data_IF_767922357723
#
_entry.id   IF_767922357723
#
_cell.length_a   1.000
_cell.length_b   1.000
_cell.length_c   1.000
_cell.angle_alpha   90.00
_cell.angle_beta   90.00
_cell.angle_gamma   90.00
#
_symmetry.space_group_name_H-M   'P 1'
#
loop_
_entity.id
_entity.type
_entity.pdbx_description
1 polymer ?
#
# COMPACT_ATOMS: atom_id res chain seq x y z
N UNK A 1 19.24 7.60 4.68
CA UNK A 1 18.20 8.41 4.08
C UNK A 1 17.76 7.89 2.68
N UNK A 2 16.37 7.60 2.44
CA UNK A 2 15.61 6.48 1.36
C UNK A 2 15.33 7.66 0.55
N UNK A 3 16.63 7.76 -0.94
CA UNK A 3 16.20 9.06 -1.57
C UNK A 3 15.12 8.45 -2.33
N UNK A 4 13.98 8.51 -1.87
CA UNK A 4 12.61 8.73 -3.26
C UNK A 4 12.60 10.13 -4.44
N UNK A 5 13.54 10.46 -4.30
CA UNK A 5 13.93 11.50 -5.97
C UNK A 5 13.65 10.54 -6.93
N UNK A 6 12.30 11.36 -7.43
CA UNK A 6 11.67 11.36 -8.74
C UNK A 6 11.74 10.03 -9.80
N UNK A 7 11.88 8.87 -9.53
CA UNK A 7 11.40 7.75 -9.99
C UNK A 7 10.64 6.82 -9.25
N UNK A 8 9.52 7.18 -9.12
CA UNK A 8 8.37 6.13 -7.71
C UNK A 8 7.24 5.60 -8.83
N UNK A 9 7.11 5.94 -10.37
CA UNK A 9 6.57 5.68 -11.29
C UNK A 9 6.74 4.45 -12.85
N UNK A 10 7.94 4.11 -12.72
CA UNK A 10 8.69 3.94 -13.98
C UNK A 10 7.47 2.29 -14.30
N UNK A 11 6.60 2.44 -14.35
CA UNK A 11 5.69 1.15 -14.73
C UNK A 11 4.16 1.24 -13.69
N UNK A 12 3.93 1.87 -13.25
CA UNK A 12 2.42 1.78 -12.34
C UNK A 12 1.38 2.26 -12.83
N UNK A 13 0.60 2.73 -12.21
CA UNK A 13 -0.62 3.93 -12.75
C UNK A 13 0.18 5.31 -12.23
N UNK A 14 -0.27 6.28 -13.05
CA UNK A 14 0.21 7.25 -13.17
C UNK A 14 -0.04 7.82 -11.84
N UNK A 15 0.77 9.12 -11.23
CA UNK A 15 0.58 9.53 -10.03
C UNK A 15 -0.81 10.12 -9.87
N UNK A 16 -1.10 10.70 -10.92
CA UNK A 16 -2.44 11.75 -10.98
C UNK A 16 -3.85 10.91 -10.83
N UNK A 17 -3.51 9.66 -11.23
CA UNK A 17 -4.62 8.14 -11.14
C UNK A 17 -4.68 7.96 -9.71
N UNK A 18 -3.61 7.43 -8.98
CA UNK A 18 -3.58 7.36 -7.63
C UNK A 18 -3.88 8.43 -6.93
N UNK A 19 -3.87 9.61 -6.62
CA UNK A 19 -4.60 10.68 -6.08
C UNK A 19 -5.92 11.37 -6.16
N UNK A 20 -6.27 10.73 -7.68
CA UNK A 20 -7.76 10.80 -8.04
C UNK A 20 -8.12 9.53 -7.42
N UNK A 21 -7.84 8.78 -7.33
CA UNK A 21 -8.37 7.44 -6.83
C UNK A 21 -8.89 7.48 -5.34
N UNK A 22 -7.55 7.50 -4.78
CA UNK A 22 -7.99 7.43 -3.04
C UNK A 22 -7.87 9.08 -1.97
N UNK A 23 -7.81 9.89 -3.29
CA UNK A 23 -8.42 11.28 -2.39
C UNK A 23 -7.07 12.24 -1.30
N UNK A 24 -6.14 11.77 -1.78
CA UNK A 24 -4.58 11.71 -1.10
C UNK A 24 -3.69 12.51 -2.10
N UNK A 25 -3.14 13.13 -1.89
CA UNK A 25 -1.87 13.93 -2.31
C UNK A 25 -0.17 12.92 -2.52
N UNK A 26 0.25 12.42 -3.53
CA UNK A 26 1.88 11.54 -3.62
C UNK A 26 2.26 11.89 -1.95
N UNK A 27 2.34 13.35 -1.77
CA UNK A 27 3.45 13.44 -0.49
C UNK A 27 2.76 13.11 0.72
N UNK A 28 1.25 12.48 0.76
CA UNK A 28 0.49 11.84 1.93
C UNK A 28 0.93 10.12 1.61
N UNK A 29 0.60 10.07 0.69
CA UNK A 29 1.17 8.36 0.11
C UNK A 29 2.51 8.23 0.79
N UNK A 30 3.40 8.97 0.36
CA UNK A 30 4.85 8.56 0.42
C UNK A 30 5.13 8.72 1.98
N UNK A 31 4.82 9.74 2.82
CA UNK A 31 4.03 9.99 4.19
C UNK A 31 3.95 8.94 4.84
N UNK A 32 2.93 7.87 4.41
CA UNK A 32 2.27 6.96 4.93
C UNK A 32 3.27 5.83 4.87
N UNK A 33 3.73 5.69 3.96
CA UNK A 33 4.75 4.14 3.49
C UNK A 33 6.06 4.35 4.70
N UNK A 34 6.39 5.87 4.52
CA UNK A 34 7.57 5.66 5.78
C UNK A 34 7.25 5.81 6.93
N UNK A 35 5.81 6.47 7.77
CA UNK A 35 5.35 6.02 8.69
C UNK A 35 4.95 5.04 9.85
N UNK A 36 5.11 4.21 8.57
CA UNK A 36 4.22 2.73 8.58
C UNK A 36 3.60 2.38 10.18
N UNK A 37 2.96 3.57 10.67
CA UNK A 37 2.26 3.34 12.45
C UNK A 37 1.29 2.65 12.12
N UNK A 38 0.20 2.73 11.08
CA UNK A 38 -1.03 2.11 10.83
C UNK A 38 -0.82 1.01 10.11
N UNK A 39 0.49 0.18 9.76
CA UNK A 39 0.37 -1.19 8.86
C UNK A 39 -0.26 -2.28 10.18
N UNK A 40 -0.84 -2.99 9.65
CA UNK A 40 -2.00 -3.63 10.35
C UNK A 40 -1.43 -5.26 10.32
N UNK A 41 -1.22 -5.28 8.81
CA UNK A 41 -0.88 -6.63 8.06
C UNK A 41 -0.32 -6.84 7.15
N UNK A 42 1.23 -7.65 6.78
CA UNK A 42 1.51 -7.58 5.67
C UNK A 42 1.32 -8.75 4.55
N UNK A 43 1.02 -9.13 3.66
CA UNK A 43 1.28 -10.52 3.08
C UNK A 43 2.17 -10.50 1.49
N UNK A 44 2.65 -11.03 1.66
CA UNK A 44 4.10 -11.52 0.47
C UNK A 44 3.52 -12.36 -0.61
N UNK A 45 2.77 -11.75 -2.14
CA UNK A 45 2.89 -12.50 -2.71
C UNK A 45 3.98 -12.54 -4.17
N UNK A 46 3.80 -13.89 -4.73
CA UNK A 46 4.46 -14.69 -6.08
C UNK A 46 3.95 -14.17 -6.63
N UNK A 47 3.79 -13.13 -8.02
CA UNK A 47 2.58 -13.26 -9.36
C UNK A 47 3.95 -12.71 -10.21
N UNK A 48 3.45 -13.85 -11.01
CA UNK A 48 4.34 -14.03 -12.48
C UNK A 48 5.96 -14.00 -11.91
N UNK A 49 6.44 -14.85 -11.13
CA UNK A 49 7.43 -14.43 -10.72
C UNK A 49 8.54 -13.35 -9.86
N UNK A 50 7.47 -12.27 -9.67
CA UNK A 50 8.17 -11.32 -8.83
C UNK A 50 7.41 -11.23 -7.50
N UNK A 51 8.37 -11.03 -6.43
CA UNK A 51 7.60 -10.76 -5.21
C UNK A 51 7.06 -9.54 -5.13
N UNK A 52 5.41 -9.06 -4.41
CA UNK A 52 5.36 -8.42 -4.08
C UNK A 52 4.92 -8.47 -2.82
N UNK A 53 4.18 -7.16 -2.39
CA UNK A 53 3.97 -7.18 -0.94
C UNK A 53 2.56 -6.29 -0.77
N UNK A 54 1.52 -6.99 0.40
CA UNK A 54 0.54 -6.25 0.54
C UNK A 54 0.71 -5.41 1.51
N UNK A 55 0.55 -3.81 1.66
CA UNK A 55 0.58 -3.96 3.35
C UNK A 55 -0.57 -2.84 3.10
N UNK A 56 -1.04 -3.54 4.64
CA UNK A 56 -2.77 -3.15 4.90
C UNK A 56 -2.80 -2.45 5.79
N UNK A 57 -2.77 -0.78 5.76
CA UNK A 57 -2.81 0.14 6.92
C UNK A 57 -4.44 0.57 7.07
N UNK A 58 -4.56 0.67 8.24
CA UNK A 58 -6.16 0.34 9.06
C UNK A 58 -5.89 1.91 9.98
N UNK A 59 -6.97 2.56 9.30
CA UNK A 59 -6.81 3.61 10.22
C UNK A 59 -8.23 3.99 11.08
N UNK A 60 -8.71 2.57 10.83
CA UNK A 60 -9.83 2.65 12.00
C UNK A 60 -10.64 1.20 11.53
N UNK A 61 -11.68 1.15 12.31
CA UNK A 61 -12.98 -0.21 11.95
C UNK A 61 -13.59 -0.22 10.92
N UNK A 62 -13.49 1.06 9.99
CA UNK A 62 -14.34 1.22 9.27
C UNK A 62 -13.55 1.84 7.95
N UNK A 63 -12.25 2.29 8.27
CA UNK A 63 -11.64 2.42 6.89
C UNK A 63 -10.02 2.19 7.12
N UNK A 64 -9.57 2.04 5.97
CA UNK A 64 -8.06 1.74 6.03
C UNK A 64 -7.18 1.70 4.79
N UNK A 65 -6.67 1.34 3.88
CA UNK A 65 -5.69 1.22 2.39
C UNK A 65 -5.09 0.08 2.24
N UNK A 66 -4.80 -0.20 0.96
CA UNK A 66 -4.11 -1.08 0.44
C UNK A 66 -2.91 -0.62 -0.22
N UNK A 67 -1.41 -0.85 0.36
CA UNK A 67 -0.89 -0.73 -0.95
C UNK A 67 -0.26 -1.94 -1.69
N UNK A 68 0.05 -2.06 -2.28
CA UNK A 68 0.85 -3.00 -3.22
C UNK A 68 2.40 -2.40 -3.58
N UNK A 69 3.31 -3.08 -2.98
CA UNK A 69 4.81 -2.72 -3.14
C UNK A 69 5.58 -3.78 -3.79
N UNK A 70 6.66 -3.65 -4.13
CA UNK A 70 7.42 -4.65 -4.83
C UNK A 70 8.76 -3.16 -4.36
N UNK A 71 9.81 -4.26 -3.53
CA UNK A 71 11.31 -4.15 -2.90
C UNK A 71 12.13 -4.31 -4.64
N UNK A 72 12.80 -2.91 -4.83
CA UNK A 72 14.10 -3.57 -6.18
C UNK A 72 14.62 -2.74 -5.12
N UNK A 73 15.72 -2.25 -6.09
CA UNK A 73 17.18 -1.20 -5.60
C UNK A 73 16.04 0.42 -4.85
N UNK A 74 14.87 0.57 -4.91
CA UNK A 74 13.73 1.31 -4.18
C UNK A 74 12.59 0.52 -4.02
N UNK A 75 11.92 1.39 -2.88
CA UNK A 75 10.61 0.63 -2.77
C UNK A 75 9.65 1.30 -4.42
N UNK A 76 8.55 0.89 -4.64
CA UNK A 76 8.01 0.80 -5.79
C UNK A 76 6.84 0.35 -5.44
N UNK A 77 5.86 1.69 -5.47
CA UNK A 77 4.11 1.51 -5.21
C UNK A 77 3.87 0.76 -6.71
N UNK A 78 2.81 -0.03 -6.72
CA UNK A 78 2.56 -0.33 -8.04
C UNK A 78 0.94 -0.02 -8.10
N UNK A 79 -0.01 -0.44 -7.29
CA UNK A 79 -1.17 0.61 -6.66
C UNK A 79 -1.65 0.63 -5.08
N UNK A 80 -2.25 1.21 -5.33
CA UNK A 80 -3.18 1.73 -3.60
C UNK A 80 -4.51 2.17 -4.20
N UNK A 81 -4.89 1.04 -3.39
CA UNK A 81 -7.01 1.60 -3.09
C UNK A 81 -7.46 1.52 -1.84
N UNK A 82 -8.36 1.97 -1.73
CA UNK A 82 -8.68 2.50 -0.02
C UNK A 82 -9.87 0.83 0.36
N UNK A 83 -9.73 0.43 1.10
CA UNK A 83 -10.52 -0.49 1.72
C UNK A 83 -11.48 -0.52 3.05
N UNK A 84 -12.94 -0.18 2.53
CA UNK A 84 -13.99 -0.03 3.91
C UNK A 84 -14.15 -1.60 4.80
N UNK A 85 -15.17 -1.37 5.74
CA UNK A 85 -15.59 -2.26 7.08
C UNK A 85 -15.83 -3.29 6.48
N UNK A 86 -16.31 -4.14 5.98
CA UNK A 86 -16.13 -5.28 4.98
C UNK A 86 -15.04 -5.95 4.88
N UNK A 87 -14.35 -5.76 4.11
CA UNK A 87 -12.78 -5.75 3.41
C UNK A 87 -11.81 -6.02 4.91
N UNK A 88 -12.15 -4.80 5.72
CA UNK A 88 -11.26 -4.91 6.87
C UNK A 88 -11.36 -5.58 7.72
N UNK A 89 -12.73 -6.38 8.20
CA UNK A 89 -13.66 -7.85 8.82
C UNK A 89 -13.28 -8.76 7.95
N UNK A 90 -13.19 -8.99 7.11
CA UNK A 90 -11.82 -10.53 5.96
C UNK A 90 -10.73 -10.40 6.70
N UNK A 91 -10.17 -9.15 6.25
CA UNK A 91 -8.90 -9.23 6.78
C UNK A 91 -8.77 -9.79 8.08
N UNK A 92 -9.01 -8.75 8.96
CA UNK A 92 -9.06 -9.04 10.17
C UNK A 92 -9.21 -11.24 10.83
N UNK A 93 -10.02 -11.34 10.58
CA UNK A 93 -10.82 -12.90 10.56
C UNK A 93 -9.45 -13.75 9.47
N UNK A 94 -9.08 -13.58 8.77
CA UNK A 94 -8.19 -14.20 7.69
C UNK A 94 -6.30 -14.11 8.52
N UNK A 95 -6.15 -13.01 8.97
CA UNK A 95 -5.19 -12.93 9.83
C UNK A 95 -5.23 -12.84 11.38
N UNK A 96 -6.30 -13.08 11.99
CA UNK A 96 -6.36 -13.71 13.56
C UNK A 96 -5.97 -15.08 13.19
N UNK A 97 -5.83 -15.91 12.73
CA UNK A 97 -5.54 -17.50 12.73
C UNK A 97 -4.16 -17.60 12.79
N UNK A 98 -3.39 -16.82 13.53
CA UNK A 98 -2.10 -17.77 13.96
C UNK A 98 -1.92 -17.48 15.38
#
# INVERSE_FOLDING_TARGET
>A
MINIKKKVLNGGKPIDYLEFRNGCSKEDLEREIINHDNIEFVEKQKEQGETRYKLYFVYSSKTGRVYVLKFTDKIRIITVYPIGRQTLKNYKRKFKKL
#
